data_IF_458716140080
#
_entry.id   IF_458716140080
#
_cell.length_a   1.000
_cell.length_b   1.000
_cell.length_c   1.000
_cell.angle_alpha   90.00
_cell.angle_beta   90.00
_cell.angle_gamma   90.00
#
_symmetry.space_group_name_H-M   'P 1'
#
loop_
_entity.id
_entity.type
_entity.pdbx_description
1 polymer ?
#
# COMPACT_ATOMS: atom_id res chain seq x y z
N UNK A 1 -79.48 46.86 67.17
CA UNK A 1 -79.61 46.30 65.36
C UNK A 1 -78.14 46.61 64.96
N UNK A 2 -77.84 48.29 65.17
CA UNK A 2 -76.58 48.48 64.71
C UNK A 2 -75.01 48.03 64.93
N UNK A 3 -75.10 47.97 66.34
CA UNK A 3 -73.75 46.87 67.31
C UNK A 3 -73.95 45.73 66.47
N UNK A 4 -74.86 44.34 66.62
CA UNK A 4 -75.03 43.06 65.72
C UNK A 4 -74.61 43.27 64.40
N UNK A 5 -74.90 43.78 63.19
CA UNK A 5 -74.45 44.70 61.87
C UNK A 5 -72.94 45.19 61.98
N UNK A 6 -72.62 45.76 62.35
CA UNK A 6 -71.11 45.93 63.01
C UNK A 6 -70.65 44.59 62.90
N UNK A 7 -70.48 44.00 64.03
CA UNK A 7 -70.03 42.80 64.00
C UNK A 7 -70.07 41.93 63.38
N UNK A 8 -71.54 41.81 62.87
CA UNK A 8 -71.48 41.01 61.64
C UNK A 8 -70.54 40.71 60.55
N UNK A 9 -69.82 42.12 60.12
CA UNK A 9 -69.43 43.00 59.24
C UNK A 9 -68.14 42.49 59.55
N UNK A 10 -67.75 43.08 60.59
CA UNK A 10 -66.14 43.04 60.74
C UNK A 10 -65.69 41.36 60.54
N UNK A 11 -66.87 40.49 61.37
CA UNK A 11 -66.19 39.08 61.17
C UNK A 11 -65.98 38.53 59.69
N UNK A 12 -67.12 39.09 59.13
CA UNK A 12 -67.19 38.75 57.78
C UNK A 12 -65.68 38.92 56.66
N UNK A 13 -65.24 40.32 57.18
CA UNK A 13 -64.11 41.31 56.70
C UNK A 13 -62.81 40.32 57.44
N UNK A 14 -62.98 40.21 58.47
CA UNK A 14 -61.73 39.15 58.81
C UNK A 14 -61.79 38.15 58.62
N UNK A 15 -62.60 37.11 58.07
CA UNK A 15 -62.86 35.73 57.79
C UNK A 15 -62.63 36.18 56.05
N UNK A 16 -63.10 36.79 55.34
CA UNK A 16 -62.62 36.90 54.05
C UNK A 16 -61.01 37.41 53.77
N UNK A 17 -60.48 38.35 54.31
CA UNK A 17 -59.53 38.45 55.14
C UNK A 17 -58.32 37.07 55.37
N UNK A 18 -58.73 36.37 55.96
CA UNK A 18 -58.10 35.06 56.01
C UNK A 18 -57.86 34.21 55.08
N UNK A 19 -58.79 34.00 54.54
CA UNK A 19 -58.89 33.27 53.01
C UNK A 19 -58.12 33.94 51.78
N UNK A 20 -57.91 34.97 52.02
CA UNK A 20 -57.72 35.45 50.67
C UNK A 20 -55.96 35.54 51.04
N UNK A 21 -55.43 35.61 52.43
CA UNK A 21 -54.35 35.65 52.34
C UNK A 21 -53.86 34.88 52.65
N UNK A 22 -54.57 33.28 52.93
CA UNK A 22 -53.90 32.21 53.14
C UNK A 22 -54.21 31.48 51.15
N UNK A 23 -54.87 31.56 50.60
CA UNK A 23 -54.81 31.38 49.03
C UNK A 23 -53.47 32.03 48.18
N UNK A 24 -53.14 33.11 48.97
CA UNK A 24 -51.90 34.36 48.61
C UNK A 24 -50.75 33.10 48.41
N UNK A 25 -50.67 32.69 50.16
CA UNK A 25 -49.38 32.28 50.31
C UNK A 25 -49.18 30.83 49.65
N UNK A 26 -50.56 30.03 49.84
CA UNK A 26 -50.23 28.67 49.26
C UNK A 26 -50.12 28.69 47.77
N UNK A 27 -50.83 29.87 47.19
CA UNK A 27 -50.16 30.50 45.27
C UNK A 27 -48.61 30.64 45.18
N UNK A 28 -48.40 31.87 46.21
CA UNK A 28 -47.08 32.00 46.25
C UNK A 28 -45.74 30.57 46.30
N UNK A 29 -46.23 30.05 47.55
CA UNK A 29 -45.05 28.35 47.70
C UNK A 29 -45.60 27.68 46.64
N UNK A 30 -46.40 27.51 45.99
CA UNK A 30 -46.41 26.66 44.40
C UNK A 30 -46.11 27.36 43.34
N UNK A 31 -46.06 28.95 43.51
CA UNK A 31 -45.09 29.29 42.44
C UNK A 31 -43.60 29.24 42.26
N UNK A 32 -43.14 29.44 43.90
CA UNK A 32 -41.69 28.90 44.27
C UNK A 32 -41.16 27.55 43.39
N UNK A 33 -42.04 26.86 44.38
CA UNK A 33 -41.57 25.60 43.93
C UNK A 33 -41.77 25.27 42.33
N UNK A 34 -42.44 26.20 41.70
CA UNK A 34 -42.18 25.59 39.94
C UNK A 34 -41.31 26.27 39.77
N UNK A 35 -40.98 27.96 39.90
CA UNK A 35 -40.07 28.48 39.60
C UNK A 35 -38.32 27.92 39.39
N UNK A 36 -38.76 26.92 41.14
CA UNK A 36 -37.42 26.23 41.64
C UNK A 36 -37.04 24.94 40.20
N UNK A 37 -38.18 24.48 40.61
CA UNK A 37 -38.10 23.04 39.31
C UNK A 37 -37.72 23.39 37.66
N UNK A 38 -37.99 24.17 37.41
CA UNK A 38 -38.23 24.91 36.28
C UNK A 38 -36.58 25.53 35.41
N UNK A 39 -35.92 26.27 36.73
CA UNK A 39 -34.68 26.71 36.61
C UNK A 39 -33.54 25.30 37.00
N UNK A 40 -34.00 24.12 37.61
CA UNK A 40 -32.77 23.39 37.64
C UNK A 40 -33.41 22.57 36.66
N UNK A 41 -34.56 22.40 35.77
CA UNK A 41 -34.81 21.35 35.01
C UNK A 41 -34.02 22.27 33.26
N UNK A 42 -34.24 23.50 33.20
CA UNK A 42 -33.48 24.65 32.59
C UNK A 42 -31.90 24.10 32.33
N UNK A 43 -31.10 24.27 33.54
CA UNK A 43 -30.06 24.05 33.86
C UNK A 43 -29.44 22.36 33.88
N UNK A 44 -30.02 21.23 33.92
CA UNK A 44 -29.71 20.02 33.88
C UNK A 44 -29.92 19.77 32.33
N UNK A 45 -30.80 20.55 31.53
CA UNK A 45 -31.01 20.65 30.16
C UNK A 45 -29.94 21.62 29.06
N UNK A 46 -29.57 22.80 29.67
CA UNK A 46 -28.68 23.35 29.25
C UNK A 46 -27.04 22.26 29.49
N UNK A 47 -26.98 21.40 30.62
CA UNK A 47 -25.93 20.67 30.84
C UNK A 47 -26.02 19.78 29.89
N UNK A 48 -26.61 19.15 29.79
CA UNK A 48 -26.85 17.40 28.86
C UNK A 48 -26.63 18.64 27.38
N UNK A 49 -26.99 19.42 26.74
CA UNK A 49 -27.25 19.73 25.55
C UNK A 49 -25.74 20.60 25.62
N UNK A 50 -25.27 20.97 26.53
CA UNK A 50 -23.11 21.14 26.49
C UNK A 50 -22.24 20.19 26.23
N UNK A 51 -22.79 19.24 27.22
CA UNK A 51 -22.33 18.13 26.92
C UNK A 51 -22.23 17.27 25.20
N UNK A 52 -23.51 16.94 24.97
CA UNK A 52 -23.68 16.51 23.84
C UNK A 52 -23.01 17.44 22.49
N UNK A 53 -22.74 18.32 22.28
CA UNK A 53 -22.32 19.42 21.91
C UNK A 53 -20.99 19.05 21.75
N UNK A 54 -19.68 19.13 22.80
CA UNK A 54 -18.95 18.97 23.19
C UNK A 54 -18.50 17.57 22.78
N UNK A 55 -19.46 16.44 23.26
CA UNK A 55 -19.41 14.42 22.37
C UNK A 55 -19.47 14.75 21.24
N UNK A 56 -20.27 15.86 20.33
CA UNK A 56 -20.51 15.79 19.20
C UNK A 56 -18.60 16.19 18.57
N UNK A 57 -18.43 17.53 18.68
CA UNK A 57 -17.84 18.09 18.15
C UNK A 57 -16.25 17.12 18.86
N UNK A 58 -15.90 16.33 19.81
CA UNK A 58 -15.21 14.89 19.95
C UNK A 58 -15.09 14.51 18.98
N UNK A 59 -15.84 13.91 18.33
CA UNK A 59 -16.08 12.84 17.58
C UNK A 59 -16.05 13.56 16.04
N UNK A 60 -16.54 14.48 15.68
CA UNK A 60 -15.79 14.89 14.58
C UNK A 60 -14.39 14.95 14.39
N UNK A 61 -13.75 15.81 15.45
CA UNK A 61 -12.55 15.61 15.26
C UNK A 61 -11.64 13.90 15.23
N UNK A 62 -12.43 13.16 15.80
CA UNK A 62 -11.91 11.68 15.62
C UNK A 62 -12.13 11.25 14.33
N UNK A 63 -13.34 11.44 13.61
CA UNK A 63 -13.49 11.41 12.33
C UNK A 63 -12.46 12.10 11.34
N UNK A 64 -12.33 12.91 11.62
CA UNK A 64 -11.21 14.01 10.73
C UNK A 64 -9.87 13.75 10.39
N UNK A 65 -9.45 12.95 11.98
CA UNK A 65 -8.18 12.11 11.98
C UNK A 65 -8.07 11.13 11.35
N UNK A 66 -9.15 10.17 11.71
CA UNK A 66 -9.13 9.00 10.76
C UNK A 66 -9.21 9.04 9.50
N UNK A 67 -10.34 10.14 8.93
CA UNK A 67 -9.88 9.67 7.16
C UNK A 67 -8.79 10.73 7.06
N UNK A 68 -7.95 11.21 7.66
CA UNK A 68 -6.79 11.93 7.17
C UNK A 68 -5.59 10.58 7.53
N UNK A 69 -5.84 9.57 8.34
CA UNK A 69 -4.77 8.75 8.44
C UNK A 69 -4.95 7.75 7.07
N UNK A 70 -6.59 7.38 7.02
CA UNK A 70 -6.71 6.41 5.80
C UNK A 70 -6.29 7.18 3.89
N UNK A 71 -6.69 8.37 4.34
CA UNK A 71 -6.03 9.08 3.05
C UNK A 71 -4.75 9.03 3.07
N UNK A 72 -3.71 9.18 3.76
CA UNK A 72 -2.20 8.84 4.26
C UNK A 72 -1.62 7.67 3.45
N UNK A 73 -3.00 6.54 4.46
CA UNK A 73 -2.14 5.23 4.42
C UNK A 73 -2.65 4.77 2.93
N UNK A 74 -4.01 4.93 2.32
CA UNK A 74 -3.93 4.98 0.80
C UNK A 74 -3.02 5.10 0.01
N UNK A 75 -2.28 6.56 0.10
CA UNK A 75 -1.27 7.27 -0.74
C UNK A 75 0.08 6.47 -0.84
N UNK A 76 0.28 6.09 0.71
CA UNK A 76 1.39 5.15 0.92
C UNK A 76 1.50 3.76 0.47
N UNK A 77 0.01 2.98 0.58
CA UNK A 77 -0.09 1.60 -0.33
C UNK A 77 0.14 2.01 -1.56
N UNK A 78 -0.36 3.19 -2.56
CA UNK A 78 -0.40 3.41 -3.95
C UNK A 78 1.30 3.70 -4.09
N UNK A 79 1.95 4.31 -3.34
CA UNK A 79 3.70 4.46 -3.08
C UNK A 79 3.90 2.72 -3.39
N UNK A 80 4.11 1.98 -2.18
CA UNK A 80 4.82 0.52 -2.34
C UNK A 80 4.05 -0.15 -3.66
N UNK A 81 3.07 -0.14 -3.89
CA UNK A 81 2.64 -0.89 -5.15
C UNK A 81 3.62 -0.30 -6.40
N UNK A 82 3.94 0.71 -6.14
CA UNK A 82 4.43 1.53 -7.69
C UNK A 82 5.96 1.12 -7.36
N UNK A 83 6.63 1.15 -6.67
CA UNK A 83 7.78 0.94 -5.86
C UNK A 83 7.51 -1.18 -6.03
N UNK A 84 7.08 -1.80 -5.91
CA UNK A 84 6.83 -3.09 -6.26
C UNK A 84 7.03 -3.42 -7.69
N UNK A 85 6.32 -2.18 -8.41
CA UNK A 85 6.25 -2.50 -10.22
C UNK A 85 8.04 -2.01 -9.97
N UNK A 86 8.12 -1.91 -9.76
CA UNK A 86 9.82 -0.72 -10.45
C UNK A 86 10.66 -1.26 -10.09
N UNK A 87 10.65 -1.87 -8.88
CA UNK A 87 11.37 -3.25 -8.34
C UNK A 87 11.23 -4.10 -9.27
N UNK A 88 9.73 -5.07 -9.47
CA UNK A 88 9.77 -6.59 -10.40
C UNK A 88 10.37 -5.88 -11.96
N UNK A 89 10.41 -5.17 -13.05
CA UNK A 89 10.85 -4.42 -14.03
C UNK A 89 12.06 -4.63 -13.75
N UNK A 90 12.92 -3.84 -12.65
CA UNK A 90 14.12 -4.14 -12.58
C UNK A 90 14.73 -5.28 -12.46
N UNK A 91 14.40 -6.14 -11.96
CA UNK A 91 14.67 -7.67 -11.17
C UNK A 91 14.32 -8.26 -12.95
N UNK A 92 13.33 -8.29 -13.51
CA UNK A 92 13.31 -9.17 -14.52
C UNK A 92 14.32 -8.67 -16.25
N UNK A 93 14.69 -6.83 -16.28
CA UNK A 93 15.46 -6.59 -17.12
C UNK A 93 16.76 -6.90 -16.69
N UNK A 94 17.05 -6.75 -15.24
CA UNK A 94 18.65 -7.75 -15.27
C UNK A 94 19.05 -9.43 -14.72
N UNK A 95 17.68 -9.96 -15.09
CA UNK A 95 17.75 -11.33 -15.06
C UNK A 95 17.86 -11.69 -16.78
N UNK A 96 17.00 -10.81 -17.62
CA UNK A 96 17.22 -11.09 -18.75
C UNK A 96 18.27 -10.88 -19.69
N UNK A 97 18.96 -9.74 -18.99
CA UNK A 97 21.01 -9.27 -19.19
C UNK A 97 21.70 -10.52 -18.49
N UNK A 98 21.41 -11.00 -17.55
CA UNK A 98 22.21 -12.08 -17.16
C UNK A 98 22.30 -13.31 -17.97
N UNK A 99 20.86 -13.69 -18.21
CA UNK A 99 20.63 -14.85 -19.31
C UNK A 99 21.07 -14.92 -20.41
N UNK A 100 20.93 -13.34 -21.10
CA UNK A 100 21.52 -12.71 -22.53
C UNK A 100 23.40 -13.37 -22.22
N UNK A 101 23.84 -12.52 -21.27
CA UNK A 101 25.46 -12.76 -21.20
C UNK A 101 25.76 -14.15 -20.51
N UNK A 102 24.76 -15.26 -19.97
CA UNK A 102 25.02 -16.58 -20.05
C UNK A 102 25.64 -17.08 -21.34
N UNK A 103 24.03 -17.10 -22.31
CA UNK A 103 24.33 -17.57 -23.70
C UNK A 103 25.05 -16.81 -24.36
N UNK A 104 25.39 -15.45 -24.53
CA UNK A 104 26.47 -15.18 -25.15
C UNK A 104 27.54 -15.89 -25.03
N UNK A 105 28.00 -16.01 -23.45
CA UNK A 105 29.56 -16.53 -22.74
C UNK A 105 29.95 -17.91 -23.41
N UNK A 106 28.69 -18.37 -23.22
CA UNK A 106 28.65 -20.02 -23.60
C UNK A 106 28.71 -20.31 -24.74
N UNK A 107 28.36 -19.49 -25.97
CA UNK A 107 28.19 -19.57 -27.27
C UNK A 107 29.87 -19.10 -27.83
N UNK A 108 30.22 -18.30 -26.93
CA UNK A 108 31.75 -17.57 -27.20
C UNK A 108 32.70 -18.64 -27.03
N UNK A 109 32.21 -19.29 -25.42
CA UNK A 109 33.32 -20.81 -25.31
C UNK A 109 33.27 -21.85 -26.06
N UNK A 110 32.32 -21.94 -26.68
CA UNK A 110 32.08 -23.09 -27.80
C UNK A 110 32.63 -22.84 -29.07
N UNK A 111 32.92 -21.38 -29.66
CA UNK A 111 33.63 -20.79 -30.74
C UNK A 111 34.94 -21.05 -30.09
N UNK A 112 35.38 -20.79 -29.52
CA UNK A 112 36.89 -20.90 -28.83
C UNK A 112 37.19 -21.88 -28.60
N UNK A 113 36.83 -23.00 -27.95
CA UNK A 113 37.06 -24.53 -28.10
C UNK A 113 37.50 -24.66 -29.52
N UNK A 114 36.25 -24.75 -30.40
CA UNK A 114 36.45 -25.27 -31.78
C UNK A 114 37.57 -24.67 -32.69
N UNK A 115 37.30 -23.57 -32.33
CA UNK A 115 38.71 -22.79 -33.35
C UNK A 115 39.53 -23.24 -32.51
N UNK A 116 40.07 -23.46 -31.17
CA UNK A 116 41.39 -24.57 -31.01
C UNK A 116 41.39 -25.72 -31.45
N UNK A 117 40.26 -26.49 -31.91
CA UNK A 117 40.43 -28.02 -32.31
C UNK A 117 41.03 -28.00 -33.76
N UNK A 118 40.23 -26.88 -34.10
CA UNK A 118 40.85 -26.39 -35.86
C UNK A 118 41.85 -25.98 -36.24
N UNK A 119 42.52 -25.29 -35.10
CA UNK A 119 44.02 -25.13 -35.61
C UNK A 119 44.99 -26.10 -34.87
N UNK A 120 44.76 -27.36 -33.82
CA UNK A 120 45.54 -28.10 -33.56
C UNK A 120 45.24 -29.07 -34.39
N UNK A 121 44.15 -29.55 -35.01
CA UNK A 121 44.29 -30.59 -36.06
C UNK A 121 44.66 -29.82 -37.86
N UNK A 122 44.70 -28.74 -37.68
CA UNK A 122 45.80 -28.02 -39.03
C UNK A 122 46.97 -28.12 -38.82
N UNK A 123 47.70 -27.87 -37.84
CA UNK A 123 48.80 -27.97 -37.44
C UNK A 123 49.43 -29.42 -36.82
N UNK A 124 48.55 -30.59 -37.29
CA UNK A 124 49.09 -31.81 -37.18
C UNK A 124 49.00 -32.33 -38.69
N UNK A 125 48.02 -31.87 -39.50
CA UNK A 125 48.25 -32.09 -40.43
C UNK A 125 49.27 -31.44 -41.90
N UNK A 126 49.44 -30.47 -41.84
CA UNK A 126 50.77 -29.50 -41.64
C UNK A 126 51.99 -30.84 -41.28
N UNK A 127 52.10 -31.54 -40.00
CA UNK A 127 53.40 -31.89 -39.68
C UNK A 127 53.61 -33.26 -40.52
N UNK A 128 52.17 -34.16 -40.96
CA UNK A 128 52.13 -35.29 -41.59
C UNK A 128 52.35 -34.98 -43.03
N UNK A 129 52.07 -33.82 -43.65
CA UNK A 129 52.33 -33.40 -45.07
C UNK A 129 53.80 -33.28 -45.39
N UNK A 130 54.61 -32.71 -44.09
CA UNK A 130 56.05 -32.61 -44.31
C UNK A 130 56.73 -33.66 -44.30
N UNK A 131 56.01 -34.83 -43.87
CA UNK A 131 56.72 -36.47 -43.96
C UNK A 131 55.92 -37.39 -44.52
N UNK A 132 55.42 -36.99 -45.62
CA UNK A 132 54.30 -37.77 -46.17
C UNK A 132 54.73 -39.21 -46.55
N UNK A 133 56.38 -39.35 -47.07
CA UNK A 133 56.54 -40.13 -47.34
C UNK A 133 56.94 -41.32 -46.64
N UNK A 134 56.27 -41.31 -45.13
CA UNK A 134 55.75 -42.37 -43.96
C UNK A 134 54.97 -42.54 -43.27
N UNK A 135 53.55 -42.20 -44.16
CA UNK A 135 52.57 -42.52 -44.10
C UNK A 135 51.46 -42.95 -45.39
N UNK A 136 50.35 -43.21 -45.10
CA UNK A 136 49.38 -44.30 -45.94
C UNK A 136 48.45 -43.17 -46.80
N UNK A 137 48.19 -43.30 -48.10
CA UNK A 137 47.70 -41.78 -48.48
C UNK A 137 46.21 -41.70 -48.07
N UNK A 138 46.01 -43.37 -48.01
CA UNK A 138 44.21 -43.40 -47.60
C UNK A 138 43.86 -42.46 -46.30
N UNK A 139 45.22 -43.03 -45.40
CA UNK A 139 45.07 -42.15 -43.89
C UNK A 139 45.09 -40.89 -43.75
N UNK A 140 45.66 -40.43 -44.90
CA UNK A 140 46.11 -38.72 -44.89
C UNK A 140 44.34 -37.97 -45.84
N UNK A 141 44.31 -38.40 -46.65
CA UNK A 141 42.69 -38.52 -46.92
C UNK A 141 41.81 -38.11 -46.16
N UNK A 142 41.61 -39.38 -44.75
CA UNK A 142 40.83 -39.22 -44.15
C UNK A 142 41.31 -38.31 -42.80
N UNK A 143 42.17 -38.16 -42.49
CA UNK A 143 42.70 -37.28 -41.30
C UNK A 143 42.53 -35.95 -42.00
N UNK A 144 42.68 -35.54 -43.08
CA UNK A 144 42.33 -34.48 -43.89
C UNK A 144 40.76 -34.48 -43.96
N UNK A 145 39.75 -35.24 -44.05
CA UNK A 145 38.60 -34.95 -43.78
C UNK A 145 37.67 -34.56 -42.60
N UNK A 146 38.46 -35.03 -41.57
CA UNK A 146 38.11 -34.81 -39.99
C UNK A 146 39.00 -33.82 -39.65
N UNK A 147 39.94 -32.93 -39.86
CA UNK A 147 40.02 -32.07 -39.97
C UNK A 147 39.67 -30.89 -40.80
N UNK A 148 38.81 -31.02 -41.83
CA UNK A 148 37.47 -30.16 -42.53
C UNK A 148 36.12 -30.45 -41.84
N UNK A 149 36.17 -31.22 -40.76
CA UNK A 149 35.10 -31.48 -40.67
C UNK A 149 34.87 -30.63 -38.86
N UNK A 150 36.08 -30.56 -38.31
CA UNK A 150 36.12 -30.31 -36.90
C UNK A 150 36.21 -28.49 -37.73
N UNK A 151 36.91 -28.24 -38.45
CA UNK A 151 37.32 -26.52 -38.80
C UNK A 151 35.28 -26.02 -39.36
N UNK A 152 34.85 -26.64 -40.12
CA UNK A 152 33.26 -26.51 -40.59
C UNK A 152 32.67 -26.33 -39.31
N UNK A 153 32.53 -27.47 -38.13
CA UNK A 153 32.22 -26.82 -36.80
C UNK A 153 32.35 -25.52 -36.38
N UNK A 154 33.54 -25.47 -35.99
CA UNK A 154 33.98 -23.65 -35.56
C UNK A 154 33.70 -22.85 -36.31
N UNK A 155 33.47 -22.93 -37.37
CA UNK A 155 32.28 -21.89 -38.57
C UNK A 155 31.07 -21.88 -38.26
N UNK A 156 30.31 -22.52 -38.13
CA UNK A 156 29.04 -22.81 -37.59
C UNK A 156 29.01 -22.60 -36.48
N UNK A 157 29.52 -22.83 -35.15
CA UNK A 157 29.31 -22.20 -34.02
C UNK A 157 29.95 -20.80 -33.80
N UNK A 158 30.78 -20.13 -34.79
CA UNK A 158 30.86 -18.59 -34.91
C UNK A 158 29.83 -17.98 -35.57
N UNK A 159 29.02 -18.55 -36.95
CA UNK A 159 27.86 -17.91 -37.23
C UNK A 159 26.48 -18.30 -36.55
N UNK A 160 26.58 -18.94 -35.57
CA UNK A 160 25.51 -19.29 -34.49
C UNK A 160 25.84 -18.25 -33.65
N UNK A 161 27.29 -17.74 -33.13
CA UNK A 161 27.24 -16.54 -32.14
C UNK A 161 27.05 -14.94 -32.60
N UNK A 162 27.52 -14.99 -33.94
CA UNK A 162 27.29 -13.59 -34.93
C UNK A 162 25.57 -13.53 -34.93
N UNK A 163 24.57 -15.00 -35.32
CA UNK A 163 23.01 -14.04 -35.12
C UNK A 163 22.34 -14.28 -33.75
N UNK A 164 23.29 -14.69 -32.73
CA UNK A 164 22.83 -14.36 -31.17
C UNK A 164 23.12 -13.31 -30.54
N UNK A 165 24.60 -12.48 -31.40
CA UNK A 165 24.62 -10.20 -31.07
C UNK A 165 24.58 -9.72 -32.23
N UNK A 166 23.30 -10.67 -33.26
CA UNK A 166 22.33 -9.39 -33.87
C UNK A 166 20.77 -9.62 -33.81
N UNK A 167 20.48 -10.27 -32.77
CA UNK A 167 19.51 -10.21 -31.86
C UNK A 167 19.19 -9.63 -31.39
#
# INVERSE_FOLDING_TARGET
>A
MTTVVLTVLLVATVVGAGLVLGRMLTTNEAWQASTEQWETLARSTAGELAASQADLAATQAELDATTTQLATAQQRITELADEKAQLGDTSASQQQLADYQSRVSQAAGQVATALASCVDGQQRLIGYLQNSDQYDPSDLERFTSDVQTVCARATDANAALQRELER
#
